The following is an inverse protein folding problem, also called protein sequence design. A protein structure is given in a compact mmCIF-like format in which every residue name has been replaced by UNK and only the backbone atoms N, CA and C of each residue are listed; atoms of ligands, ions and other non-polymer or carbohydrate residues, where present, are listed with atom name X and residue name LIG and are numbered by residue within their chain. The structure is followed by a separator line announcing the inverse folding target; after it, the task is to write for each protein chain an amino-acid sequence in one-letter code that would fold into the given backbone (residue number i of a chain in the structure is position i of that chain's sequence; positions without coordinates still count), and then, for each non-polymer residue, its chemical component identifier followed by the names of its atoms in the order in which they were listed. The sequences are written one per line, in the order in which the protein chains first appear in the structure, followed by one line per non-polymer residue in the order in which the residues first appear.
data_IF_640994653046
#
_entry.id   IF_640994653046
#
_cell.length_a   1.000
_cell.length_b   1.000
_cell.length_c   1.000
_cell.angle_alpha   90.00
_cell.angle_beta   90.00
_cell.angle_gamma   90.00
#
_symmetry.space_group_name_H-M   'P 1'
#
loop_
_entity.id
_entity.type
_entity.pdbx_description
1 polymer ?
#
# COMPACT_ATOMS: atom_id res chain seq x y z
N UNK A 1 -37.07 -46.08 33.32
CA UNK A 1 -36.12 -45.76 33.09
C UNK A 1 -35.77 -45.03 31.87
N UNK A 2 -35.93 -43.36 31.97
CA UNK A 2 -35.81 -42.87 30.31
C UNK A 2 -34.25 -42.38 30.48
N UNK A 3 -34.02 -42.05 29.52
CA UNK A 3 -32.65 -41.72 29.16
C UNK A 3 -32.96 -40.49 28.19
N UNK A 4 -32.46 -39.39 29.23
CA UNK A 4 -32.39 -38.03 28.65
C UNK A 4 -31.44 -37.76 27.55
N UNK A 5 -31.15 -38.00 26.16
CA UNK A 5 -29.91 -37.20 25.14
C UNK A 5 -30.48 -35.72 25.55
N UNK A 6 -29.06 -35.38 26.23
CA UNK A 6 -28.58 -34.29 26.01
C UNK A 6 -28.10 -33.96 24.66
N UNK A 7 -28.68 -33.19 23.97
CA UNK A 7 -27.80 -32.88 22.85
C UNK A 7 -27.23 -30.58 22.84
N UNK A 8 -26.24 -31.22 23.07
CA UNK A 8 -25.20 -29.71 22.89
C UNK A 8 -25.05 -29.48 21.65
N UNK A 9 -25.79 -28.19 21.10
CA UNK A 9 -25.62 -27.60 19.89
C UNK A 9 -24.57 -26.50 20.48
N UNK A 10 -23.73 -26.96 19.59
CA UNK A 10 -22.51 -26.25 19.40
C UNK A 10 -22.41 -24.78 18.85
N UNK A 11 -23.15 -23.75 19.11
CA UNK A 11 -23.23 -22.94 18.19
C UNK A 11 -21.63 -22.18 17.32
N UNK A 12 -21.64 -22.61 16.48
CA UNK A 12 -20.39 -21.71 16.01
C UNK A 12 -20.84 -20.03 15.55
N UNK A 13 -20.19 -19.56 16.36
CA UNK A 13 -20.22 -17.59 16.30
C UNK A 13 -18.93 -17.60 15.09
N UNK A 14 -19.46 -16.94 13.82
CA UNK A 14 -18.65 -16.65 12.39
C UNK A 14 -18.36 -15.29 12.78
N UNK A 15 -17.54 -14.85 13.53
CA UNK A 15 -17.09 -13.64 14.03
C UNK A 15 -17.08 -12.92 12.44
N UNK A 16 -17.41 -12.50 11.92
CA UNK A 16 -17.10 -11.47 11.00
C UNK A 16 -16.33 -10.57 11.27
N UNK A 17 -15.13 -10.63 10.91
CA UNK A 17 -14.22 -9.31 11.37
C UNK A 17 -14.33 -8.05 10.08
N UNK A 18 -15.31 -8.08 10.54
CA UNK A 18 -14.87 -6.43 9.75
C UNK A 18 -13.78 -5.87 9.53
N UNK A 19 -12.98 -6.14 8.24
CA UNK A 19 -11.42 -6.12 7.87
C UNK A 19 -11.65 -4.14 7.84
N UNK A 20 -11.54 -3.49 8.87
CA UNK A 20 -10.97 -2.43 9.18
C UNK A 20 -9.59 -2.22 8.79
N UNK A 21 -9.23 -1.55 7.83
CA UNK A 21 -8.09 -1.36 7.18
C UNK A 21 -6.67 -1.58 8.67
N UNK A 22 -5.49 -1.87 7.92
CA UNK A 22 -3.78 -1.92 8.59
C UNK A 22 -4.10 -0.22 9.25
N UNK A 23 -3.85 -0.87 10.40
CA UNK A 23 -3.60 0.70 11.41
C UNK A 23 -1.88 0.46 11.92
N UNK A 24 -1.20 1.56 12.21
CA UNK A 24 0.15 1.66 12.76
C UNK A 24 0.40 0.17 14.07
N UNK A 25 1.21 -0.41 13.30
CA UNK A 25 1.46 -1.23 14.69
C UNK A 25 1.32 -2.61 14.78
N UNK A 26 0.10 -2.48 12.89
CA UNK A 26 -0.37 -3.98 13.32
C UNK A 26 0.79 -4.53 11.56
N UNK A 27 0.80 -5.93 11.94
CA UNK A 27 1.75 -6.79 10.63
C UNK A 27 1.08 -6.42 9.40
N UNK A 28 2.36 -6.13 8.61
CA UNK A 28 1.40 -6.38 6.89
C UNK A 28 1.34 -7.25 6.62
N UNK A 29 0.29 -7.14 5.13
CA UNK A 29 -0.44 -8.97 4.91
C UNK A 29 0.96 -8.64 3.77
N UNK A 30 1.66 -10.35 3.62
CA UNK A 30 2.50 -10.47 2.76
C UNK A 30 1.31 -10.62 1.10
N UNK A 31 2.17 -10.28 0.02
CA UNK A 31 1.88 -10.36 -1.07
C UNK A 31 3.02 -10.95 -2.25
N UNK A 32 2.68 -11.15 -3.57
CA UNK A 32 3.32 -11.84 -4.77
C UNK A 32 2.56 -11.08 -5.57
N UNK A 33 3.06 -10.11 -6.36
CA UNK A 33 2.46 -9.90 -7.39
C UNK A 33 3.28 -9.48 -8.68
N UNK A 34 2.49 -9.49 -10.10
CA UNK A 34 3.25 -9.51 -11.13
C UNK A 34 3.44 -8.07 -11.40
N UNK A 35 4.95 -7.69 -11.37
CA UNK A 35 5.45 -6.33 -11.81
C UNK A 35 5.29 -6.32 -13.48
N UNK A 36 5.26 -4.94 -13.76
CA UNK A 36 5.31 -4.51 -15.58
C UNK A 36 6.20 -5.06 -16.49
N UNK A 37 7.56 -5.33 -15.77
CA UNK A 37 8.41 -5.90 -16.51
C UNK A 37 8.34 -7.82 -16.67
N UNK A 38 7.06 -8.82 -15.92
CA UNK A 38 6.74 -9.80 -16.25
C UNK A 38 7.04 -10.49 -14.81
N UNK A 39 7.71 -9.98 -14.09
CA UNK A 39 8.37 -10.78 -12.77
C UNK A 39 7.67 -11.07 -12.03
N UNK A 40 7.59 -11.97 -11.07
CA UNK A 40 6.43 -11.72 -9.45
C UNK A 40 7.99 -11.20 -8.64
N UNK A 41 6.76 -9.90 -7.83
CA UNK A 41 7.89 -9.14 -6.46
C UNK A 41 6.79 -9.39 -5.35
N UNK A 42 7.47 -10.06 -4.32
CA UNK A 42 7.04 -10.12 -3.20
C UNK A 42 7.20 -9.30 -2.10
N UNK A 43 6.47 -8.88 -0.92
CA UNK A 43 7.10 -8.14 -0.23
C UNK A 43 8.21 -8.93 0.95
N UNK A 44 8.29 -10.06 0.66
CA UNK A 44 9.67 -11.09 0.97
C UNK A 44 11.17 -10.61 0.85
N UNK A 45 11.03 -10.32 -0.23
CA UNK A 45 12.35 -10.10 -1.29
C UNK A 45 12.67 -8.61 -0.68
N UNK A 46 11.76 -8.42 0.34
CA UNK A 46 12.89 -6.77 0.87
C UNK A 46 13.10 -6.93 2.36
N UNK A 47 13.05 -8.09 2.60
CA UNK A 47 13.49 -8.58 4.02
C UNK A 47 14.90 -8.17 4.57
N UNK A 48 15.88 -7.65 3.65
CA UNK A 48 16.95 -7.51 4.49
C UNK A 48 17.30 -5.56 3.77
N UNK A 49 15.81 -5.14 3.89
CA UNK A 49 15.29 -3.79 3.92
C UNK A 49 15.23 -2.94 5.48
N UNK A 50 15.27 -1.79 5.85
CA UNK A 50 14.73 -1.59 7.29
C UNK A 50 13.53 -1.02 7.13
N UNK A 51 12.99 -1.39 5.72
CA UNK A 51 11.16 -0.84 5.98
C UNK A 51 10.90 -0.58 4.22
N UNK A 52 9.84 -0.44 3.49
CA UNK A 52 9.13 -0.52 2.23
C UNK A 52 7.98 0.57 2.44
N UNK A 53 8.39 0.91 1.31
CA UNK A 53 7.38 2.09 0.98
C UNK A 53 5.77 1.88 0.16
N UNK A 54 4.93 0.94 0.49
CA UNK A 54 3.94 0.19 -0.18
C UNK A 54 2.95 1.50 -0.86
N UNK A 55 2.34 1.82 -2.16
CA UNK A 55 1.95 2.99 -2.83
C UNK A 55 0.55 2.58 -3.40
N UNK A 56 -0.08 2.24 -2.69
CA UNK A 56 -1.44 1.76 -3.86
C UNK A 56 -2.07 3.17 -4.85
N UNK A 57 -1.56 3.01 -6.31
CA UNK A 57 -1.82 4.16 -7.46
C UNK A 57 -2.37 3.63 -8.55
N UNK A 58 -2.51 4.13 -9.64
CA UNK A 58 -3.11 4.16 -10.67
C UNK A 58 -2.86 5.12 -11.75
N UNK A 59 -3.17 4.79 -13.27
CA UNK A 59 -2.59 5.39 -14.35
C UNK A 59 -3.42 6.67 -14.49
N UNK A 60 -4.90 6.67 -14.47
CA UNK A 60 -5.96 7.74 -14.97
C UNK A 60 -5.89 9.02 -13.76
N UNK A 61 -5.54 8.19 -12.49
CA UNK A 61 -6.15 9.19 -11.70
C UNK A 61 -5.14 10.60 -11.16
N UNK A 62 -5.78 11.47 -10.86
CA UNK A 62 -5.28 12.81 -11.71
C UNK A 62 -4.41 13.18 -10.22
N UNK A 63 -4.81 13.01 -9.15
CA UNK A 63 -3.67 12.93 -7.77
C UNK A 63 -3.11 12.30 -7.90
N UNK A 64 -2.90 10.96 -8.56
CA UNK A 64 -1.88 9.84 -8.46
C UNK A 64 -0.85 10.35 -9.20
N UNK A 65 -1.44 11.52 -10.44
CA UNK A 65 -0.45 11.96 -11.59
C UNK A 65 0.10 12.86 -10.67
N UNK A 66 -0.24 14.11 -9.76
CA UNK A 66 0.02 14.88 -9.19
C UNK A 66 1.18 14.18 -8.42
N UNK A 67 1.48 13.37 -8.06
CA UNK A 67 2.25 12.54 -6.71
C UNK A 67 2.98 11.90 -7.22
N UNK A 68 3.12 11.61 -9.20
CA UNK A 68 3.42 10.63 -9.58
C UNK A 68 5.58 11.09 -9.02
N UNK A 69 6.00 12.48 -9.42
CA UNK A 69 7.26 12.77 -9.62
C UNK A 69 8.11 12.67 -8.18
N UNK A 70 6.48 13.19 -7.38
CA UNK A 70 7.09 12.80 -5.79
C UNK A 70 7.05 11.42 -4.99
N UNK A 71 6.54 10.40 -5.60
CA UNK A 71 7.16 8.98 -5.37
C UNK A 71 7.85 8.72 -5.89
N UNK A 72 8.47 9.39 -7.24
CA UNK A 72 9.60 9.42 -7.87
C UNK A 72 11.19 9.72 -7.12
N UNK A 73 10.96 10.77 -6.25
CA UNK A 73 11.84 10.97 -5.56
C UNK A 73 11.90 10.61 -4.10
N UNK A 74 10.84 10.01 -3.56
CA UNK A 74 10.92 9.24 -2.41
C UNK A 74 11.55 7.86 -2.88
N UNK A 75 11.83 7.39 -3.58
CA UNK A 75 12.62 5.95 -4.24
C UNK A 75 14.19 6.37 -4.61
N UNK A 76 13.96 7.78 -4.84
CA UNK A 76 15.57 8.06 -5.03
C UNK A 76 16.22 8.39 -3.97
N UNK A 77 15.67 8.94 -2.67
CA UNK A 77 16.18 9.91 -1.82
C UNK A 77 16.23 8.90 -0.44
N UNK A 78 15.64 8.06 -0.97
CA UNK A 78 15.48 6.42 0.59
C UNK A 78 15.64 5.38 -0.15
N UNK A 79 16.07 4.68 -1.44
CA UNK A 79 15.78 3.29 -1.18
C UNK A 79 17.17 3.23 -0.62
N UNK A 80 18.14 3.73 -1.24
CA UNK A 80 19.62 3.25 -0.53
C UNK A 80 19.55 3.37 0.79
N UNK A 81 18.85 4.45 1.77
CA UNK A 81 18.65 4.14 2.90
C UNK A 81 17.80 3.19 3.57
N UNK A 82 17.64 1.74 2.50
CA UNK A 82 16.62 0.96 3.22
C UNK A 82 14.98 1.01 3.02
N UNK A 83 14.78 2.36 2.28
CA UNK A 83 13.17 2.49 2.31
C UNK A 83 12.66 2.23 0.81
N UNK A 84 13.39 1.35 0.16
CA UNK A 84 12.37 1.28 -1.38
C UNK A 84 10.86 1.59 -1.32
N UNK A 85 10.53 2.09 -3.04
CA UNK A 85 8.87 1.88 -3.38
C UNK A 85 8.79 1.13 -4.05
N UNK A 86 7.36 0.43 -3.68
CA UNK A 86 6.84 -0.50 -4.36
C UNK A 86 5.35 0.03 -4.67
N UNK A 87 5.32 0.13 -5.67
CA UNK A 87 4.16 0.66 -6.76
C UNK A 87 2.84 -0.31 -6.75
N UNK A 88 1.45 -0.48 -6.39
CA UNK A 88 0.79 -1.30 -6.38
C UNK A 88 -0.48 -0.94 -6.97
N UNK A 89 -0.92 -1.05 -8.57
CA UNK A 89 -2.14 -0.62 -8.66
C UNK A 89 -3.05 -1.85 -8.88
N UNK A 90 -4.35 -1.69 -7.96
CA UNK A 90 -5.22 -1.76 -6.91
C UNK A 90 -6.64 -2.16 -8.25
N UNK A 91 -6.72 -1.49 -9.27
CA UNK A 91 -8.08 -0.93 -9.96
C UNK A 91 -8.32 -2.22 -11.08
N UNK A 92 -9.56 -2.52 -11.00
CA UNK A 92 -10.24 -3.67 -11.99
C UNK A 92 -10.17 -2.92 -13.26
N UNK A 93 -9.22 -3.78 -14.37
CA UNK A 93 -9.04 -3.45 -15.34
C UNK A 93 -10.17 -3.20 -16.82
N UNK A 94 -11.47 -3.98 -16.17
CA UNK A 94 -12.56 -4.12 -17.01
C UNK A 94 -13.21 -2.44 -16.70
N UNK A 95 -13.00 -1.90 -15.34
CA UNK A 95 -14.03 -0.65 -14.80
C UNK A 95 -12.89 0.40 -15.72
N UNK A 96 -11.74 0.46 -15.13
CA UNK A 96 -10.20 1.21 -15.80
C UNK A 96 -9.62 0.72 -16.55
N UNK A 97 -10.32 1.16 -17.90
CA UNK A 97 -9.21 0.40 -18.92
C UNK A 97 -7.97 1.01 -19.21
N UNK A 98 -7.59 2.09 -18.25
CA UNK A 98 -6.29 2.82 -18.47
C UNK A 98 -5.19 2.09 -17.36
N UNK A 99 -5.99 1.34 -16.49
CA UNK A 99 -5.03 0.38 -15.93
C UNK A 99 -4.61 -0.97 -15.88
N UNK A 100 -4.77 -1.37 -17.28
CA UNK A 100 -4.62 -2.41 -17.76
C UNK A 100 -3.16 -3.09 -17.90
N UNK A 101 -2.60 -3.94 -17.51
CA UNK A 101 -1.06 -4.56 -17.53
C UNK A 101 -0.49 -3.80 -18.45
N UNK A 102 -0.58 -3.60 -19.82
CA UNK A 102 -0.20 -3.03 -20.63
C UNK A 102 0.04 -2.03 -20.49
N UNK A 103 -1.13 -1.10 -20.31
CA UNK A 103 -0.91 0.59 -20.17
C UNK A 103 -0.23 1.05 -19.18
N UNK A 104 0.01 0.35 -17.83
CA UNK A 104 0.93 0.14 -16.60
C UNK A 104 1.98 0.02 -17.32
N UNK A 105 2.87 -0.99 -18.19
CA UNK A 105 3.86 -0.72 -18.43
C UNK A 105 4.27 0.33 -19.32
N UNK A 106 3.30 0.67 -20.47
CA UNK A 106 3.78 1.62 -20.93
C UNK A 106 4.16 2.91 -20.19
N UNK A 107 3.29 2.96 -19.42
CA UNK A 107 3.19 4.40 -18.00
C UNK A 107 5.23 4.84 -17.40
N UNK A 108 5.07 3.01 -16.86
CA UNK A 108 6.08 3.36 -16.42
C UNK A 108 7.69 3.36 -16.91
N UNK A 109 7.26 3.34 -18.30
CA UNK A 109 8.99 3.12 -19.24
C UNK A 109 8.49 4.60 -19.83
N UNK A 110 7.77 5.48 -20.03
CA UNK A 110 7.44 6.79 -20.26
C UNK A 110 7.63 7.18 -18.77
N UNK A 111 7.92 7.25 -18.07
CA UNK A 111 7.71 7.87 -16.90
C UNK A 111 9.12 7.42 -15.95
N UNK A 112 9.80 6.40 -16.59
CA UNK A 112 11.36 6.07 -15.87
C UNK A 112 10.94 5.49 -14.45
N UNK A 113 10.11 4.60 -14.44
CA UNK A 113 9.91 4.23 -12.53
C UNK A 113 11.02 3.64 -12.17
N UNK A 114 11.70 4.11 -11.32
CA UNK A 114 12.67 3.73 -10.42
C UNK A 114 12.63 2.36 -9.73
N UNK A 115 11.26 2.28 -9.72
CA UNK A 115 10.94 1.30 -8.43
C UNK A 115 9.78 -0.25 -9.26
N UNK A 116 9.35 -1.21 -8.72
CA UNK A 116 8.56 -2.04 -9.46
C UNK A 116 7.19 -1.16 -9.09
N UNK A 117 6.41 -1.47 -10.33
CA UNK A 117 4.68 -1.07 -10.22
C UNK A 117 3.68 -2.14 -10.83
N UNK A 118 3.30 -2.70 -9.72
CA UNK A 118 2.53 -4.25 -9.63
C UNK A 118 1.75 -4.05 -9.51
N UNK A 119 0.78 -4.91 -10.30
CA UNK A 119 -0.89 -5.37 -10.46
C UNK A 119 -1.22 -6.24 -9.77
N UNK A 120 -2.48 -5.79 -9.32
CA UNK A 120 -3.16 -6.40 -7.76
C UNK A 120 -4.42 -6.89 -8.53
N UNK A 121 -4.17 -7.96 -9.52
CA UNK A 121 -4.93 -8.54 -10.53
C UNK A 121 -6.62 -9.31 -9.62
N UNK A 122 -6.01 -9.61 -8.38
CA UNK A 122 -7.55 -10.64 -7.80
C UNK A 122 -8.01 -9.43 -6.65
N UNK A 123 -7.49 -8.49 -6.88
CA UNK A 123 -7.76 -7.03 -5.63
C UNK A 123 -8.09 -7.55 -4.21
N UNK A 124 -7.29 -8.60 -4.56
CA UNK A 124 -7.11 -9.07 -2.37
C UNK A 124 -5.88 -8.23 -1.41
N UNK A 125 -5.19 -7.56 -2.16
CA UNK A 125 -3.91 -6.94 -0.90
C UNK A 125 -4.46 -5.74 -0.90
N UNK A 126 -5.19 -5.01 -1.77
CA UNK A 126 -5.60 -3.80 -1.36
C UNK A 126 -6.76 -3.88 -0.48
N UNK A 127 -7.42 -4.44 -0.68
CA UNK A 127 -8.92 -5.00 0.21
C UNK A 127 -8.32 -5.83 1.73
N UNK A 128 -7.04 -6.25 1.55
CA UNK A 128 -6.00 -6.84 3.24
C UNK A 128 -5.72 -5.34 3.66
N UNK A 129 -4.88 -4.62 3.25
CA UNK A 129 -4.52 -3.12 3.48
C UNK A 129 -5.40 -2.44 3.83
N UNK A 130 -6.90 -2.18 3.56
CA UNK A 130 -7.88 -1.66 3.13
C UNK A 130 -7.34 -0.20 2.86
N UNK A 131 -6.70 -0.12 1.82
CA UNK A 131 -6.89 0.70 1.19
C UNK A 131 -8.07 1.23 0.56
N UNK A 132 -8.54 2.52 0.35
CA UNK A 132 -9.42 2.88 -0.52
C UNK A 132 -9.76 4.13 -1.18
N UNK A 133 -8.03 4.57 -1.64
CA UNK A 133 -7.82 5.87 -2.71
C UNK A 133 -6.42 5.43 -3.43
N UNK A 134 -6.14 6.28 -4.75
CA UNK A 134 -5.17 6.34 -4.92
C UNK A 134 -4.61 7.71 -5.55
N UNK A 135 -3.70 8.33 -4.56
CA UNK A 135 -2.54 7.39 -4.00
C UNK A 135 -2.73 7.06 -2.22
N UNK A 136 -2.62 6.04 -2.31
CA UNK A 136 -2.64 5.71 -0.53
C UNK A 136 -1.09 5.06 -0.40
N UNK A 137 -0.63 5.40 0.72
CA UNK A 137 1.02 4.89 1.08
C UNK A 137 0.44 4.17 2.83
N UNK A 138 1.42 3.05 2.23
CA UNK A 138 1.92 2.25 3.79
C UNK A 138 3.13 2.15 3.50
N UNK A 139 3.70 2.92 4.86
CA UNK A 139 5.13 3.03 4.84
C UNK A 139 5.72 1.89 6.20
N UNK A 140 6.07 0.37 5.80
CA UNK A 140 5.94 -0.36 6.89
C UNK A 140 7.52 -0.40 7.07
N UNK A 141 7.79 -0.87 8.38
CA UNK A 141 9.21 -0.54 8.81
C UNK A 141 9.47 -2.85 9.18
N UNK A 142 10.33 -2.76 9.04
CA UNK A 142 10.77 -4.24 9.05
C UNK A 142 11.54 -4.41 10.31
N UNK A 143 10.55 -5.26 10.96
CA UNK A 143 11.46 -6.33 12.39
C UNK A 143 11.37 -7.30 12.70
N UNK A 144 12.94 -7.64 12.56
CA UNK A 144 13.29 -9.19 12.10
C UNK A 144 12.74 -9.71 11.36
N UNK A 145 12.07 -9.56 10.11
CA UNK A 145 11.79 -10.21 9.31
C UNK A 145 10.18 -9.72 8.88
N UNK A 146 9.66 -9.47 10.05
CA UNK A 146 8.20 -9.07 9.82
C UNK A 146 8.05 -7.84 9.44
N UNK A 147 7.19 -7.53 8.55
CA UNK A 147 6.85 -5.96 8.00
C UNK A 147 5.68 -5.62 9.16
N UNK A 148 5.82 -4.32 9.73
CA UNK A 148 5.01 -3.86 10.52
C UNK A 148 4.53 -2.77 9.81
N UNK A 149 3.04 -1.99 9.93
CA UNK A 149 3.00 0.01 9.41
C UNK A 149 3.39 0.62 10.57
N UNK A 150 4.13 1.15 10.37
CA UNK A 150 4.81 2.38 10.94
C UNK A 150 3.90 3.50 10.71
N UNK A 151 3.21 4.13 9.47
CA UNK A 151 2.82 5.30 8.90
C UNK A 151 1.46 4.30 8.28
N UNK A 152 0.35 5.46 7.79
CA UNK A 152 -0.98 4.78 7.19
C UNK A 152 -1.23 6.21 6.44
N UNK A 153 -1.63 6.60 4.95
CA UNK A 153 -2.11 7.66 4.70
C UNK A 153 -2.02 8.22 3.36
N UNK A 154 -1.40 9.72 3.11
CA UNK A 154 -0.97 10.80 2.35
C UNK A 154 -0.01 10.92 2.35
N UNK A 155 0.68 11.14 1.37
CA UNK A 155 2.23 11.60 0.42
C UNK A 155 2.81 12.94 1.60
N UNK A 156 1.82 13.89 1.58
CA UNK A 156 2.69 14.84 2.11
C UNK A 156 0.70 15.89 2.45
N UNK A 157 0.29 17.09 2.90
CA UNK A 157 -0.25 17.36 2.94
C UNK A 157 -1.28 18.52 1.88
N UNK A 158 -0.23 18.23 0.77
CA UNK A 158 -1.01 19.39 -0.51
C UNK A 158 -0.53 18.09 -1.94
N UNK A 159 -2.05 17.76 -2.05
CA UNK A 159 -2.01 16.55 -3.41
C UNK A 159 -1.77 17.53 -4.56
N UNK A 160 -2.51 18.60 -4.84
CA UNK A 160 -2.31 19.00 -6.06
C UNK A 160 -1.61 19.98 -6.32
N UNK A 161 -0.45 20.44 -5.37
CA UNK A 161 0.10 22.04 -5.64
C UNK A 161 1.41 21.39 -4.30
N UNK A 162 2.74 21.04 -5.31
CA UNK A 162 3.73 20.33 -4.34
C UNK A 162 4.27 21.64 -3.99
N UNK A 163 4.21 23.03 -4.68
CA UNK A 163 4.90 24.31 -4.14
C UNK A 163 4.25 24.42 -2.46
N UNK A 164 2.87 24.23 -2.48
CA UNK A 164 2.39 24.50 -1.16
C UNK A 164 2.51 23.26 -0.08
N UNK A 165 3.36 22.61 -0.08
CA UNK A 165 3.75 21.91 0.57
C UNK A 165 4.37 21.93 2.00
N UNK A 166 3.66 22.23 2.89
CA UNK A 166 4.16 22.46 4.33
C UNK A 166 4.71 20.83 4.79
N UNK A 167 4.16 20.17 4.97
CA UNK A 167 4.22 18.86 5.83
C UNK A 167 4.33 17.51 4.93
N UNK A 168 5.68 17.25 4.76
CA UNK A 168 5.66 15.61 3.85
C UNK A 168 5.59 14.75 5.17
N UNK A 169 4.55 14.18 4.98
CA UNK A 169 4.41 13.26 6.26
C UNK A 169 5.32 11.48 5.78
N UNK A 170 5.54 11.05 4.34
CA UNK A 170 6.01 9.72 4.54
C UNK A 170 7.68 10.15 4.42
N UNK A 171 7.78 11.37 4.16
CA UNK A 171 9.55 11.59 4.84
C UNK A 171 9.74 12.26 6.06
N UNK A 172 8.91 12.78 6.89
CA UNK A 172 8.59 12.78 8.02
C UNK A 172 8.49 11.33 8.92
N UNK A 173 8.39 10.57 8.46
CA UNK A 173 7.55 8.99 9.08
C UNK A 173 9.42 8.52 9.26
N UNK A 174 9.77 8.12 7.49
CA UNK A 174 11.14 7.61 7.77
C UNK A 174 12.30 8.29 8.77
N UNK A 175 12.05 9.52 8.62
CA UNK A 175 13.21 10.33 9.39
C UNK A 175 12.96 9.77 11.27
N UNK A 176 11.33 10.18 11.20
CA UNK A 176 11.40 9.62 12.66
C UNK A 176 12.12 8.00 12.96
N UNK A 177 11.63 7.05 11.88
CA UNK A 177 12.16 5.78 12.22
C UNK A 177 13.32 5.35 12.45
N UNK A 178 14.44 6.30 11.01
CA UNK A 178 15.70 6.64 10.89
C UNK A 178 16.65 6.93 12.20
N UNK A 179 15.93 7.77 13.27
CA UNK A 179 16.11 8.38 14.24
C UNK A 179 15.82 7.49 15.03
N UNK A 180 15.34 6.24 15.20
CA UNK A 180 14.85 5.63 16.37
C UNK A 180 13.40 5.82 17.61
N UNK A 181 12.60 6.98 16.63
CA UNK A 181 11.51 7.15 16.84
C UNK A 181 10.28 6.56 16.33
N UNK A 182 9.22 7.00 16.74
CA UNK A 182 8.03 6.33 16.24
C UNK A 182 7.38 7.88 15.35
N UNK A 183 6.78 7.66 13.77
CA UNK A 183 6.05 8.39 13.46
C UNK A 183 5.01 9.35 13.80
N UNK A 184 4.99 10.90 13.92
CA UNK A 184 3.94 11.16 14.33
C UNK A 184 3.83 12.35 13.30
N UNK A 185 2.25 12.19 12.70
CA UNK A 185 1.22 11.22 12.78
C UNK A 185 1.58 10.42 12.26
N UNK A 186 1.32 9.25 12.90
CA UNK A 186 1.55 7.32 12.53
C UNK A 186 0.44 7.25 11.26
N UNK A 187 -0.75 8.35 11.16
CA UNK A 187 -1.84 8.22 10.37
C UNK A 187 -2.47 9.49 9.53
N UNK A 188 -2.58 9.67 8.48
CA UNK A 188 -3.49 10.61 7.76
C UNK A 188 -4.69 9.73 7.24
N UNK A 189 -5.31 10.93 6.79
CA UNK A 189 -6.44 10.49 5.39
C UNK A 189 -5.55 10.62 4.23
N UNK A 190 -5.29 9.64 3.74
CA UNK A 190 -4.91 9.46 2.03
C UNK A 190 -6.33 10.42 1.14
N UNK A 191 -5.85 11.51 0.39
CA UNK A 191 -6.34 12.33 -0.80
C UNK A 191 -6.35 11.81 -2.19
N UNK A 192 -7.15 11.30 -2.75
CA UNK A 192 -7.32 10.98 -3.47
C UNK A 192 -8.31 10.22 -4.43
N UNK A 193 -8.37 9.35 -5.86
CA UNK A 193 -9.22 8.90 -6.24
C UNK A 193 -9.86 7.62 -5.65
N UNK A 194 -11.23 7.11 -5.67
CA UNK A 194 -11.81 6.18 -4.92
C UNK A 194 -11.18 4.95 -6.13
N UNK A 195 -10.56 3.67 -5.38
CA UNK A 195 -9.82 2.46 -5.97
C UNK A 195 -11.63 2.19 -6.86
N UNK A 196 -11.55 1.45 -8.14
CA UNK A 196 -12.21 0.88 -8.88
C UNK A 196 -11.69 -0.47 -8.73
N UNK A 197 -13.25 -1.00 -8.01
CA UNK A 197 -13.36 -2.41 -7.11
C UNK A 197 -14.51 -3.09 -7.94
N UNK A 198 -13.98 -4.50 -9.01
CA UNK A 198 -14.85 -5.53 -9.01
C UNK A 198 -15.90 -5.62 -7.96
N UNK A 199 -17.61 -5.68 -7.75
CA UNK A 199 -18.30 -6.13 -6.96
C UNK A 199 -18.09 -7.59 -6.85
#
# INVERSE_FOLDING_TARGET
MKKAILSSALAFLVIMLLNAGLKPGDNAYAFSLKNVDGKSISLSDYSDQKGVIVVFTCNPCPYANAYEQRIIALHKNYADKGFPVVAIDPNDDKISPEDTFAKMKEKAEKKGYPFPYLKDVTQEVYKSYGATNTPHVYLLQNDGGTFKVAYVGAIDNNAMDESSVTTKYVENAIQAILSGSNPSPASTKAIGCGIKSAT
#
